data_IF_486535255516
#
_entry.id   IF_486535255516
#
_cell.length_a   1.000
_cell.length_b   1.000
_cell.length_c   1.000
_cell.angle_alpha   90.00
_cell.angle_beta   90.00
_cell.angle_gamma   90.00
#
_symmetry.space_group_name_H-M   'P 1'
#
loop_
_entity.id
_entity.type
_entity.pdbx_description
1 polymer ?
#
# COMPACT_ATOMS: atom_id res chain seq x y z
N UNK A 1 4.94 32.07 42.91
CA UNK A 1 4.41 31.47 41.46
C UNK A 1 4.83 32.75 40.05
N UNK A 2 5.46 32.41 39.25
CA UNK A 2 5.96 32.65 38.06
C UNK A 2 5.31 31.52 37.28
N UNK A 3 4.55 32.27 35.75
CA UNK A 3 4.52 31.41 34.98
C UNK A 3 5.56 31.25 33.84
N UNK A 4 6.10 30.17 33.35
CA UNK A 4 6.81 30.19 32.54
C UNK A 4 5.89 30.35 30.88
N UNK A 5 5.95 31.08 30.35
CA UNK A 5 5.33 31.28 28.89
C UNK A 5 6.41 30.68 28.10
N UNK A 6 5.82 29.53 27.22
CA UNK A 6 6.58 28.62 26.32
C UNK A 6 7.17 29.77 24.98
N UNK A 7 8.00 30.05 24.65
CA UNK A 7 8.29 30.66 23.34
C UNK A 7 7.29 30.09 22.52
N UNK A 8 6.84 30.99 21.27
CA UNK A 8 6.11 30.27 20.22
C UNK A 8 7.06 29.88 19.30
N UNK A 9 7.25 28.70 19.30
CA UNK A 9 8.52 28.18 17.96
C UNK A 9 7.54 27.87 16.57
N UNK A 10 8.26 28.27 15.45
CA UNK A 10 7.41 28.32 14.45
C UNK A 10 7.81 27.12 14.28
N UNK A 11 6.66 26.75 13.91
CA UNK A 11 6.67 24.23 13.38
C UNK A 11 7.61 24.46 12.42
N UNK A 12 8.27 24.27 12.01
CA UNK A 12 9.48 23.32 11.10
C UNK A 12 8.94 22.08 11.27
N UNK A 13 7.25 22.01 9.74
CA UNK A 13 7.22 21.44 9.65
C UNK A 13 7.73 20.19 8.91
N UNK A 14 9.07 20.45 8.62
CA UNK A 14 9.68 19.33 6.85
C UNK A 14 10.92 18.58 7.78
N UNK A 15 11.29 18.42 8.59
CA UNK A 15 12.29 17.48 8.94
C UNK A 15 11.84 15.95 10.08
N UNK A 16 10.50 15.75 10.63
CA UNK A 16 10.57 14.66 11.26
C UNK A 16 9.62 13.85 10.77
N UNK A 17 8.80 13.86 9.20
CA UNK A 17 8.67 13.32 9.12
C UNK A 17 8.79 11.51 8.10
N UNK A 18 9.24 10.98 8.33
CA UNK A 18 9.66 10.00 6.91
C UNK A 18 8.96 10.20 6.08
N UNK A 19 9.41 10.72 4.94
CA UNK A 19 8.38 11.35 3.61
C UNK A 19 8.08 10.03 2.86
N UNK A 20 6.77 9.53 3.01
CA UNK A 20 6.41 8.13 2.87
C UNK A 20 6.62 8.13 1.34
N UNK A 21 7.43 7.32 1.03
CA UNK A 21 8.16 7.42 -0.78
C UNK A 21 7.48 6.06 -0.96
N UNK A 22 6.35 6.21 -1.96
CA UNK A 22 6.32 5.21 -2.81
C UNK A 22 7.14 4.37 -3.30
N UNK A 23 7.42 3.35 -3.05
CA UNK A 23 8.03 2.15 -3.07
C UNK A 23 8.38 1.76 -5.07
N UNK A 24 7.26 1.40 -5.30
CA UNK A 24 6.80 1.41 -7.04
C UNK A 24 6.06 2.32 -7.40
N UNK A 25 5.21 3.48 -7.06
CA UNK A 25 4.90 4.37 -7.86
C UNK A 25 3.78 5.31 -7.00
N UNK A 26 3.50 6.76 -6.99
CA UNK A 26 2.42 7.04 -6.21
C UNK A 26 1.22 6.80 -6.63
N UNK A 27 1.25 6.39 -8.13
CA UNK A 27 -0.42 5.85 -8.38
C UNK A 27 -0.84 4.65 -7.99
N UNK A 28 -0.71 3.92 -7.08
CA UNK A 28 -0.82 2.95 -6.31
C UNK A 28 -0.98 3.18 -4.85
N UNK A 29 -0.71 4.55 -4.29
CA UNK A 29 -0.99 5.45 -3.21
C UNK A 29 -2.63 5.71 -2.94
N UNK A 30 -3.60 5.06 -2.21
CA UNK A 30 -4.66 5.94 -2.18
C UNK A 30 -4.74 6.96 -1.43
N UNK A 31 -4.92 8.36 -1.69
CA UNK A 31 -5.17 9.33 -1.15
C UNK A 31 -5.57 9.97 -0.26
N UNK A 32 -6.33 8.95 0.68
CA UNK A 32 -7.36 9.52 1.61
C UNK A 32 -7.91 8.15 2.46
N UNK A 33 -7.63 7.00 2.15
CA UNK A 33 -8.33 6.24 2.70
C UNK A 33 -7.37 4.68 2.46
N UNK A 34 -7.76 3.72 3.56
CA UNK A 34 -7.25 2.48 3.33
C UNK A 34 -7.97 1.23 2.09
N UNK A 35 -7.04 0.98 0.93
CA UNK A 35 -8.04 0.00 0.14
C UNK A 35 -8.07 -1.51 0.45
N UNK A 36 -8.96 -2.46 1.24
CA UNK A 36 -8.81 -3.26 1.18
C UNK A 36 -9.02 -4.78 -0.27
N UNK A 37 -7.62 -5.39 0.17
CA UNK A 37 -7.36 -6.38 -0.80
C UNK A 37 -7.81 -7.48 -0.75
N UNK A 38 -8.23 -8.58 -1.53
CA UNK A 38 -8.65 -9.70 -1.70
C UNK A 38 -7.82 -10.66 -2.44
N UNK A 39 -7.52 -11.58 -1.91
CA UNK A 39 -7.28 -12.98 -3.16
C UNK A 39 -8.45 -13.05 -3.84
N UNK A 40 -8.81 -13.16 -4.80
CA UNK A 40 -9.83 -13.83 -5.73
C UNK A 40 -9.33 -15.26 -6.56
N UNK A 41 -9.32 -16.18 -6.37
CA UNK A 41 -8.65 -17.31 -6.78
C UNK A 41 -10.10 -18.38 -7.19
N UNK A 42 -9.91 -19.16 -8.23
CA UNK A 42 -10.72 -20.17 -9.17
C UNK A 42 -10.28 -21.37 -8.58
N UNK A 43 -11.11 -21.86 -7.63
CA UNK A 43 -10.93 -23.42 -6.90
C UNK A 43 -10.87 -24.20 -8.21
N UNK A 44 -11.78 -24.17 -9.40
CA UNK A 44 -11.96 -25.46 -9.95
C UNK A 44 -10.80 -25.33 -11.05
N UNK A 45 -9.98 -24.68 -11.04
CA UNK A 45 -8.72 -24.32 -12.35
C UNK A 45 -7.41 -24.70 -11.39
N UNK A 46 -6.83 -25.50 -12.09
CA UNK A 46 -5.28 -26.03 -11.55
C UNK A 46 -4.79 -24.18 -12.32
N UNK A 47 -4.73 -23.41 -11.28
CA UNK A 47 -3.86 -22.38 -11.51
C UNK A 47 -2.44 -22.54 -11.26
N UNK A 48 -1.64 -22.42 -12.10
CA UNK A 48 -0.17 -22.78 -12.13
C UNK A 48 0.36 -21.28 -11.18
N UNK A 49 -0.05 -21.13 -10.40
CA UNK A 49 0.13 -20.44 -9.34
C UNK A 49 -0.34 -18.42 -9.75
N UNK A 50 -1.45 -18.67 -10.32
CA UNK A 50 -1.95 -17.81 -11.42
C UNK A 50 -3.07 -17.18 -10.58
N UNK A 51 -3.50 -15.83 -9.94
CA UNK A 51 -4.43 -15.02 -9.00
C UNK A 51 -4.78 -13.92 -9.48
N UNK A 52 -5.82 -13.35 -8.95
CA UNK A 52 -6.49 -12.03 -9.22
C UNK A 52 -6.25 -10.84 -7.89
N UNK A 53 -5.55 -9.85 -7.98
CA UNK A 53 -5.94 -9.11 -6.58
C UNK A 53 -7.29 -8.33 -7.08
N UNK A 54 -7.94 -8.36 -6.01
CA UNK A 54 -8.97 -7.39 -5.97
C UNK A 54 -9.44 -6.18 -4.89
N UNK A 55 -10.07 -4.99 -5.14
CA UNK A 55 -11.03 -5.12 -3.69
C UNK A 55 -11.88 -5.75 -3.52
N UNK A 56 -12.54 -5.00 -2.33
CA UNK A 56 -13.85 -5.65 -1.94
C UNK A 56 -15.31 -5.58 -2.50
N UNK A 57 -15.26 -4.56 -3.49
CA UNK A 57 -16.23 -4.32 -4.67
C UNK A 57 -16.27 -5.25 -5.80
N UNK A 58 -14.57 -6.24 -5.68
CA UNK A 58 -14.68 -7.05 -6.78
C UNK A 58 -14.05 -6.13 -7.99
N UNK A 59 -13.70 -5.11 -7.98
CA UNK A 59 -12.60 -4.40 -9.16
C UNK A 59 -11.03 -4.99 -8.96
N UNK A 60 -10.85 -5.39 -10.42
CA UNK A 60 -9.52 -5.79 -10.56
C UNK A 60 -8.26 -4.83 -9.98
N UNK A 61 -7.63 -4.97 -9.06
CA UNK A 61 -6.22 -4.44 -9.17
C UNK A 61 -4.99 -5.04 -9.69
N UNK A 62 -4.85 -6.20 -9.57
CA UNK A 62 -3.81 -6.53 -10.05
C UNK A 62 -3.98 -7.93 -10.27
N UNK A 63 -3.34 -8.45 -11.55
CA UNK A 63 -3.35 -10.12 -11.97
C UNK A 63 -2.41 -10.51 -12.32
N UNK A 64 -2.06 -11.41 -10.90
CA UNK A 64 -0.90 -12.06 -10.64
C UNK A 64 -0.60 -13.34 -11.75
N UNK A 65 1.20 -13.42 -12.43
CA UNK A 65 0.95 -14.57 -13.31
C UNK A 65 2.23 -15.58 -12.19
N UNK A 66 1.65 -16.67 -12.30
CA UNK A 66 2.86 -17.61 -11.27
C UNK A 66 4.43 -17.26 -12.48
N UNK A 67 5.27 -17.71 -11.79
CA UNK A 67 6.70 -18.05 -12.45
C UNK A 67 6.59 -19.70 -12.65
N UNK A 68 6.97 -20.36 -13.62
CA UNK A 68 8.16 -21.71 -14.19
C UNK A 68 9.49 -21.23 -13.16
N UNK A 69 9.25 -21.35 -12.07
CA UNK A 69 10.90 -21.52 -11.86
C UNK A 69 11.79 -22.58 -12.33
N UNK A 70 12.35 -22.25 -13.42
CA UNK A 70 13.36 -23.39 -14.16
C UNK A 70 14.22 -24.01 -13.77
N UNK A 71 14.82 -25.41 -12.61
CA UNK A 71 15.63 -26.04 -12.40
C UNK A 71 16.74 -25.42 -12.91
N UNK A 72 17.24 -24.54 -12.48
CA UNK A 72 18.97 -24.07 -12.35
C UNK A 72 19.93 -25.41 -12.59
#
# INVERSE_FOLDING_TARGET
MGAYTQPSVPFVANDLQPALKAIIGPQYCAPNYPVDLAIARKILAITDGNFTVTDVNGNIMFKVKGALLKPS
#
